data_IF_321834135737
#
_entry.id   IF_321834135737
#
_cell.length_a   1.000
_cell.length_b   1.000
_cell.length_c   1.000
_cell.angle_alpha   90.00
_cell.angle_beta   90.00
_cell.angle_gamma   90.00
#
_symmetry.space_group_name_H-M   'P 1'
#
loop_
_entity.id
_entity.type
_entity.pdbx_description
1 polymer ?
#
# COMPACT_ATOMS: atom_id res chain seq x y z
N UNK A 1 -20.33 -17.80 14.21
CA UNK A 1 -20.95 -16.63 13.98
C UNK A 1 -20.60 -15.74 13.04
N UNK A 2 -21.68 -14.65 12.51
CA UNK A 2 -21.10 -13.68 11.70
C UNK A 2 -20.04 -12.45 12.21
N UNK A 3 -19.13 -12.11 11.90
CA UNK A 3 -18.67 -10.99 12.28
C UNK A 3 -19.43 -9.59 12.32
N UNK A 4 -19.38 -8.95 13.55
CA UNK A 4 -20.21 -8.16 13.85
C UNK A 4 -19.67 -6.45 13.86
N UNK A 5 -19.26 -5.34 13.06
CA UNK A 5 -18.40 -4.58 13.65
C UNK A 5 -18.32 -3.51 14.80
N UNK A 6 -17.94 -3.46 16.01
CA UNK A 6 -18.21 -2.94 17.32
C UNK A 6 -17.78 -0.97 16.13
N UNK A 7 -18.47 -0.24 17.09
CA UNK A 7 -18.33 1.16 16.44
C UNK A 7 -17.78 1.69 18.12
N UNK A 8 -16.44 1.77 18.00
CA UNK A 8 -15.31 2.02 19.27
C UNK A 8 -15.97 4.06 19.81
N UNK A 9 -15.70 4.20 20.93
CA UNK A 9 -15.90 5.46 21.46
C UNK A 9 -14.24 5.82 21.99
N UNK A 10 -14.11 6.74 22.57
CA UNK A 10 -12.65 7.16 23.07
C UNK A 10 -12.72 6.50 24.80
N UNK A 11 -12.01 6.54 25.09
CA UNK A 11 -12.01 6.15 26.68
C UNK A 11 -12.84 4.63 26.52
N UNK A 12 -13.11 3.71 25.58
CA UNK A 12 -13.81 2.27 25.58
C UNK A 12 -12.35 1.47 25.91
N UNK A 13 -12.47 0.06 27.18
CA UNK A 13 -11.37 -0.53 27.10
C UNK A 13 -12.36 -1.58 26.39
N UNK A 14 -10.86 -2.13 25.69
CA UNK A 14 -10.85 -3.09 25.08
C UNK A 14 -10.50 -4.71 25.93
N UNK A 15 -12.19 -5.49 26.20
CA UNK A 15 -12.35 -6.01 26.57
C UNK A 15 -11.69 -8.08 26.50
N UNK A 16 -11.62 -9.12 26.31
CA UNK A 16 -11.80 -10.25 26.08
C UNK A 16 -12.91 -10.58 24.85
N UNK A 17 -13.45 -9.71 25.00
CA UNK A 17 -15.14 -10.15 23.92
C UNK A 17 -14.89 -9.06 22.94
N UNK A 18 -14.23 -8.20 22.95
CA UNK A 18 -14.02 -6.87 22.02
C UNK A 18 -12.45 -7.54 21.00
N UNK A 19 -11.93 -7.88 22.09
CA UNK A 19 -10.30 -8.77 21.31
C UNK A 19 -10.98 -10.10 20.48
N UNK A 20 -11.88 -10.76 20.68
CA UNK A 20 -12.82 -11.93 19.52
C UNK A 20 -13.02 -11.27 18.51
N UNK A 21 -14.25 -10.45 18.68
CA UNK A 21 -14.33 -9.76 17.71
C UNK A 21 -13.99 -9.15 16.36
N UNK A 22 -12.72 -9.14 17.34
CA UNK A 22 -11.68 -8.17 16.50
C UNK A 22 -10.97 -8.84 15.62
N UNK A 23 -10.51 -10.14 16.43
CA UNK A 23 -9.77 -11.54 15.90
C UNK A 23 -10.80 -11.95 14.80
N UNK A 24 -12.25 -11.88 14.83
CA UNK A 24 -13.22 -12.63 14.15
C UNK A 24 -13.26 -11.70 13.01
N UNK A 25 -13.07 -9.95 13.03
CA UNK A 25 -12.99 -9.61 11.72
C UNK A 25 -12.06 -9.46 11.02
N UNK A 26 -10.79 -9.97 11.53
CA UNK A 26 -9.27 -9.95 10.69
C UNK A 26 -9.27 -11.46 10.26
N UNK A 27 -9.62 -12.46 10.60
CA UNK A 27 -9.58 -13.89 10.06
C UNK A 27 -9.41 -14.33 8.74
N UNK A 28 -10.09 -13.44 7.86
CA UNK A 28 -10.32 -13.60 6.70
C UNK A 28 -9.67 -12.22 6.08
N UNK A 29 -8.93 -11.41 6.50
CA UNK A 29 -8.56 -10.77 5.76
C UNK A 29 -7.49 -10.64 5.12
N UNK A 30 -7.39 -10.94 3.76
CA UNK A 30 -5.99 -11.14 3.48
C UNK A 30 -5.11 -10.58 2.99
N UNK A 31 -3.58 -10.95 3.43
CA UNK A 31 -2.30 -10.22 2.98
C UNK A 31 -2.39 -9.00 2.40
N UNK A 32 -1.91 -7.62 1.93
CA UNK A 32 -1.99 -6.39 1.72
C UNK A 32 -1.45 -7.40 -0.06
N UNK A 33 -1.73 -6.37 -0.75
CA UNK A 33 -0.76 -7.19 -2.07
C UNK A 33 0.71 -6.65 -2.24
N UNK A 34 1.03 -7.81 -2.63
CA UNK A 34 2.66 -7.60 -3.11
C UNK A 34 3.35 -6.06 -3.49
N UNK A 35 4.11 -5.84 -3.15
CA UNK A 35 4.45 -4.39 -3.73
C UNK A 35 5.16 -4.84 -5.11
N UNK A 36 4.93 -4.05 -6.25
CA UNK A 36 5.93 -4.42 -7.09
C UNK A 36 7.16 -4.48 -7.31
N UNK A 37 7.99 -5.13 -8.05
CA UNK A 37 9.50 -5.37 -8.30
C UNK A 37 9.88 -3.72 -9.21
N UNK A 38 11.10 -3.17 -9.70
CA UNK A 38 11.42 -2.32 -10.36
C UNK A 38 12.26 -3.70 -11.69
N UNK A 39 11.26 -3.70 -12.81
CA UNK A 39 12.08 -4.67 -13.86
C UNK A 39 12.84 -3.56 -14.73
N UNK A 40 12.78 -2.14 -14.42
CA UNK A 40 13.71 -1.52 -16.06
C UNK A 40 13.09 0.09 -15.29
N UNK A 41 14.02 1.06 -15.79
CA UNK A 41 14.23 2.18 -15.66
C UNK A 41 14.42 2.93 -16.97
N UNK A 42 13.50 3.68 -18.03
CA UNK A 42 14.00 4.61 -19.10
C UNK A 42 14.11 6.02 -18.40
N UNK A 43 14.88 6.38 -18.67
CA UNK A 43 15.59 8.08 -18.16
C UNK A 43 15.12 8.87 -19.73
N UNK A 44 14.57 9.86 -19.40
CA UNK A 44 14.11 11.38 -19.89
C UNK A 44 15.66 12.11 -19.63
N UNK A 45 15.64 12.79 -20.62
CA UNK A 45 17.26 13.92 -20.41
C UNK A 45 16.80 14.88 -21.54
N UNK A 46 17.21 16.06 -21.21
CA UNK A 46 16.93 17.68 -21.61
C UNK A 46 18.38 18.27 -21.61
N UNK A 47 18.88 18.71 -22.45
CA UNK A 47 20.62 19.01 -22.30
C UNK A 47 21.41 18.24 -21.28
N UNK A 48 21.38 17.17 -21.47
CA UNK A 48 22.20 16.55 -20.53
C UNK A 48 22.07 16.07 -19.48
N UNK A 49 20.92 17.02 -18.53
CA UNK A 49 20.10 16.33 -17.27
C UNK A 49 19.13 15.80 -17.26
N UNK A 50 19.29 15.01 -16.15
CA UNK A 50 17.76 14.44 -16.43
C UNK A 50 16.78 14.97 -15.88
N UNK A 51 15.07 14.73 -16.54
CA UNK A 51 14.50 15.56 -16.55
C UNK A 51 13.40 14.58 -16.11
N UNK A 52 13.34 13.58 -16.14
CA UNK A 52 11.73 12.88 -15.73
C UNK A 52 12.86 11.33 -16.20
N UNK A 53 11.33 10.07 -16.23
CA UNK A 53 11.90 8.96 -16.74
C UNK A 53 10.13 7.74 -16.57
N UNK A 54 10.35 6.54 -17.18
CA UNK A 54 9.11 6.13 -17.05
C UNK A 54 10.08 4.53 -16.40
N UNK A 55 9.34 3.78 -15.39
CA UNK A 55 9.53 2.77 -14.32
C UNK A 55 8.86 2.28 -14.99
N UNK A 56 9.47 0.88 -15.18
CA UNK A 56 8.62 -0.58 -15.62
C UNK A 56 8.51 -1.47 -14.52
N UNK A 57 7.59 -1.78 -13.94
CA UNK A 57 7.46 -3.05 -12.34
C UNK A 57 7.28 -4.21 -13.70
N UNK A 58 7.75 -4.95 -12.46
CA UNK A 58 7.68 -6.75 -12.63
C UNK A 58 6.46 -7.77 -13.27
N UNK A 59 5.33 -6.88 -12.99
CA UNK A 59 3.99 -6.85 -13.56
C UNK A 59 3.98 -6.69 -15.01
N UNK A 60 5.02 -5.62 -15.60
CA UNK A 60 4.91 -4.88 -16.91
C UNK A 60 3.81 -3.44 -16.55
N UNK A 61 3.49 -3.29 -15.95
CA UNK A 61 2.82 -1.77 -15.81
C UNK A 61 3.87 -0.71 -15.72
N UNK A 62 3.15 0.76 -16.12
CA UNK A 62 4.72 1.70 -16.02
C UNK A 62 4.26 2.28 -15.68
N UNK A 63 5.01 3.64 -14.51
CA UNK A 63 4.80 4.96 -14.08
C UNK A 63 6.16 6.08 -14.12
N UNK A 64 5.20 6.65 -14.02
CA UNK A 64 6.13 8.27 -14.39
C UNK A 64 7.03 8.64 -13.14
N UNK A 65 8.64 8.51 -13.53
CA UNK A 65 9.63 9.51 -12.48
C UNK A 65 9.55 10.39 -13.09
N UNK A 66 9.50 11.30 -12.15
CA UNK A 66 9.45 12.62 -11.78
C UNK A 66 10.58 13.39 -10.83
N UNK A 67 10.91 14.60 -11.55
CA UNK A 67 12.10 14.75 -11.12
C UNK A 67 12.31 16.14 -10.54
N UNK A 68 12.38 16.31 -9.30
CA UNK A 68 12.41 17.69 -8.50
C UNK A 68 13.67 17.55 -8.14
N UNK A 69 14.15 19.10 -8.18
CA UNK A 69 15.47 20.12 -8.10
C UNK A 69 15.07 20.35 -6.61
N UNK A 70 15.89 20.26 -5.72
CA UNK A 70 16.19 20.43 -4.14
C UNK A 70 16.18 22.27 -4.16
#
# INVERSE_FOLDING_TARGET
>A
MAYTPKQWKDGDVITKEALNNIEQGIVDVPAGPTGKGVKGIALTTTDGKVTGGTVTFDDNSTGAVTVTEA
#
